data_IF_162529170202
#
_entry.id   IF_162529170202
#
_cell.length_a   1.000
_cell.length_b   1.000
_cell.length_c   1.000
_cell.angle_alpha   90.00
_cell.angle_beta   90.00
_cell.angle_gamma   90.00
#
_symmetry.space_group_name_H-M   'P 1'
#
loop_
_entity.id
_entity.type
_entity.pdbx_description
1 polymer ?
#
# COMPACT_ATOMS: atom_id res chain seq x y z
N UNK A 1 36.03 -63.79 -5.48
CA UNK A 1 36.75 -63.02 -6.73
C UNK A 1 35.13 -62.98 -7.58
N UNK A 2 35.21 -61.25 -7.76
CA UNK A 2 34.20 -60.84 -8.64
C UNK A 2 32.96 -60.93 -8.44
N UNK A 3 31.99 -60.07 -7.27
CA UNK A 3 31.56 -59.38 -7.69
C UNK A 3 29.77 -59.68 -8.90
N UNK A 4 28.59 -59.51 -8.55
CA UNK A 4 27.46 -59.02 -9.31
C UNK A 4 26.08 -58.85 -8.50
N UNK A 5 26.29 -57.52 -7.79
CA UNK A 5 24.61 -56.73 -7.11
C UNK A 5 24.51 -55.93 -8.21
N UNK A 6 23.27 -56.23 -8.62
CA UNK A 6 22.40 -55.14 -9.42
C UNK A 6 20.85 -55.32 -9.12
N UNK A 7 20.61 -54.29 -7.66
CA UNK A 7 19.32 -54.25 -7.62
C UNK A 7 18.81 -53.09 -8.43
N UNK A 8 17.66 -53.65 -9.69
CA UNK A 8 17.12 -52.29 -10.54
C UNK A 8 16.20 -51.42 -9.65
N UNK A 9 16.56 -50.01 -8.90
CA UNK A 9 15.72 -49.16 -8.11
C UNK A 9 15.38 -48.34 -9.59
N UNK A 10 13.89 -48.60 -9.54
CA UNK A 10 13.20 -47.69 -10.49
C UNK A 10 12.52 -46.73 -9.96
N UNK A 11 13.15 -45.64 -9.98
CA UNK A 11 12.78 -43.96 -9.43
C UNK A 11 12.15 -43.48 -10.39
N UNK A 12 10.72 -43.66 -10.30
CA UNK A 12 10.29 -42.18 -11.43
C UNK A 12 10.06 -40.76 -10.74
N UNK A 13 11.17 -40.05 -11.18
CA UNK A 13 10.90 -38.92 -11.05
C UNK A 13 9.64 -38.23 -11.69
N UNK A 14 8.32 -37.82 -10.88
CA UNK A 14 7.18 -37.27 -11.53
C UNK A 14 8.51 -35.57 -11.69
N UNK A 15 8.70 -35.29 -12.53
CA UNK A 15 8.75 -33.84 -12.94
C UNK A 15 7.89 -32.59 -12.84
N UNK A 16 7.29 -32.46 -11.86
CA UNK A 16 6.18 -31.23 -11.22
C UNK A 16 6.47 -30.15 -11.96
N UNK A 17 6.04 -29.89 -13.54
CA UNK A 17 6.40 -28.40 -14.15
C UNK A 17 5.48 -27.49 -13.12
N UNK A 18 5.75 -26.75 -12.52
CA UNK A 18 4.83 -25.69 -11.68
C UNK A 18 5.16 -24.35 -12.92
N UNK A 19 3.55 -24.69 -13.64
CA UNK A 19 3.44 -23.47 -14.69
C UNK A 19 3.22 -22.09 -14.28
N UNK A 20 4.62 -21.41 -14.67
CA UNK A 20 4.36 -19.81 -14.12
C UNK A 20 3.38 -19.54 -15.39
N UNK A 21 2.36 -19.48 -15.05
CA UNK A 21 1.35 -18.46 -16.21
C UNK A 21 1.68 -17.24 -16.15
N UNK A 22 1.67 -16.60 -17.05
CA UNK A 22 2.12 -15.59 -17.26
C UNK A 22 1.28 -14.37 -16.82
N UNK A 23 1.86 -13.89 -15.19
CA UNK A 23 1.40 -13.03 -14.77
C UNK A 23 0.94 -11.46 -15.74
N UNK A 24 -0.17 -10.86 -16.58
CA UNK A 24 -0.24 -10.07 -16.65
C UNK A 24 0.00 -9.08 -16.28
N UNK A 25 0.80 -8.00 -16.31
CA UNK A 25 1.22 -6.88 -15.21
C UNK A 25 -0.13 -6.32 -15.02
N UNK A 26 -0.37 -6.58 -13.79
CA UNK A 26 -2.04 -5.93 -13.34
C UNK A 26 -1.07 -3.98 -13.31
N UNK A 27 -1.77 -3.24 -13.35
CA UNK A 27 -1.81 -2.19 -13.10
C UNK A 27 -1.65 -1.76 -11.73
N UNK A 28 -0.43 -1.35 -11.00
CA UNK A 28 -0.59 -0.94 -9.67
C UNK A 28 -1.33 -0.64 -8.92
N UNK A 29 -1.44 -1.13 -8.07
CA UNK A 29 -2.93 -0.24 -7.31
C UNK A 29 -2.39 1.22 -6.71
N UNK A 30 -1.16 1.47 -6.74
CA UNK A 30 -0.49 3.05 -6.09
C UNK A 30 -0.54 3.75 -7.65
N UNK A 31 -0.94 3.12 -8.72
CA UNK A 31 -0.66 4.42 -9.88
C UNK A 31 -1.21 5.26 -9.85
N UNK A 32 -2.58 4.95 -9.52
CA UNK A 32 -3.70 5.99 -9.25
C UNK A 32 -2.95 7.25 -8.36
N UNK A 33 -2.56 7.11 -7.53
CA UNK A 33 -1.71 8.46 -6.06
C UNK A 33 -1.37 9.23 -7.35
N UNK A 34 -0.51 8.51 -8.02
CA UNK A 34 0.27 9.81 -9.06
C UNK A 34 -0.33 10.84 -9.67
N UNK A 35 -1.89 10.82 -9.82
CA UNK A 35 -2.86 11.62 -9.88
C UNK A 35 -2.65 13.05 -9.69
N UNK A 36 -2.55 12.25 -8.19
CA UNK A 36 -2.74 13.93 -7.17
C UNK A 36 -1.46 14.36 -6.25
N UNK A 37 -0.55 13.70 -6.41
CA UNK A 37 0.50 12.87 -5.27
C UNK A 37 1.79 12.48 -6.13
N UNK A 38 3.26 13.24 -5.53
CA UNK A 38 4.50 12.42 -6.07
C UNK A 38 4.84 12.06 -4.83
N UNK A 39 5.37 11.11 -5.44
CA UNK A 39 6.28 9.82 -4.19
C UNK A 39 8.09 10.49 -4.17
N UNK A 40 7.91 11.68 -4.10
CA UNK A 40 8.58 12.24 -3.21
C UNK A 40 8.32 13.24 -1.97
N UNK A 41 9.22 14.37 -1.44
CA UNK A 41 8.62 14.84 -0.22
C UNK A 41 8.22 16.14 -1.35
N UNK A 42 8.38 16.22 -2.13
CA UNK A 42 7.56 17.89 -2.96
C UNK A 42 6.04 17.51 -3.09
N UNK A 43 5.21 18.73 -2.99
CA UNK A 43 4.00 18.49 -2.71
C UNK A 43 3.33 18.81 -4.62
N UNK A 44 2.44 18.07 -5.04
CA UNK A 44 1.49 18.57 -5.86
C UNK A 44 0.65 19.20 -5.81
N UNK A 45 -0.71 18.24 -6.17
CA UNK A 45 -2.33 18.42 -5.99
C UNK A 45 -2.44 18.32 -4.42
N UNK A 46 -2.05 17.34 -4.01
CA UNK A 46 -1.72 16.59 -2.50
C UNK A 46 0.01 16.49 -2.07
N UNK A 47 0.09 16.35 -0.64
CA UNK A 47 1.52 16.09 -0.22
C UNK A 47 2.12 15.15 -0.98
N UNK A 48 3.28 15.62 -0.46
CA UNK A 48 4.33 14.48 -1.06
C UNK A 48 4.51 13.14 -0.07
N UNK A 49 4.36 12.13 -1.14
CA UNK A 49 4.44 10.75 0.18
C UNK A 49 5.59 10.15 0.04
N UNK A 50 6.51 10.60 0.13
CA UNK A 50 7.95 10.30 0.37
C UNK A 50 8.23 10.37 1.81
N UNK A 51 8.59 9.30 2.82
CA UNK A 51 8.82 9.29 4.00
C UNK A 51 7.29 9.53 4.77
N UNK A 52 6.56 9.01 4.18
CA UNK A 52 4.67 9.15 4.44
C UNK A 52 4.49 8.41 5.69
N UNK A 53 4.89 7.67 5.90
CA UNK A 53 4.83 6.31 6.83
C UNK A 53 5.49 7.04 8.13
N UNK A 54 4.93 6.25 9.51
CA UNK A 54 5.06 7.10 10.32
C UNK A 54 5.37 8.64 10.78
N UNK A 55 5.18 9.23 9.48
CA UNK A 55 4.87 10.84 9.86
C UNK A 55 3.46 11.23 10.71
N UNK A 56 3.08 12.27 11.37
CA UNK A 56 2.16 13.00 11.94
C UNK A 56 1.49 13.35 10.49
N UNK A 57 0.12 13.94 11.02
CA UNK A 57 -0.92 14.30 9.73
C UNK A 57 -0.40 15.34 9.83
N UNK A 58 -1.03 16.11 8.66
CA UNK A 58 -0.75 17.91 8.50
C UNK A 58 0.02 18.40 8.57
N UNK A 59 1.47 18.05 8.53
CA UNK A 59 2.68 18.18 8.43
C UNK A 59 3.27 18.82 7.42
N UNK A 60 3.07 18.80 7.00
CA UNK A 60 4.20 18.72 5.89
C UNK A 60 3.93 20.58 4.91
N UNK A 61 5.23 20.79 4.94
CA UNK A 61 5.08 22.73 4.58
C UNK A 61 4.56 22.96 3.34
N UNK A 62 4.33 24.24 3.57
CA UNK A 62 3.56 24.46 2.14
C UNK A 62 2.23 23.50 1.82
N UNK A 63 1.18 23.15 2.35
CA UNK A 63 0.98 22.10 2.12
C UNK A 63 -0.72 22.88 2.53
N UNK A 64 -1.71 23.38 2.03
CA UNK A 64 -3.14 24.01 2.36
C UNK A 64 -3.78 22.23 2.56
N UNK A 65 -3.81 21.88 3.88
CA UNK A 65 -4.66 20.86 4.47
C UNK A 65 -5.98 21.23 4.66
N UNK A 66 -7.07 20.23 5.12
CA UNK A 66 -8.27 20.91 5.55
C UNK A 66 -7.69 21.01 7.42
N UNK A 67 -9.14 21.91 8.22
CA UNK A 67 -8.56 22.06 9.36
C UNK A 67 -8.22 20.71 10.14
N UNK A 68 -9.38 20.13 10.11
CA UNK A 68 -9.26 18.76 11.08
C UNK A 68 -8.09 17.97 10.51
N UNK A 69 -7.68 18.08 9.34
CA UNK A 69 -6.14 17.47 8.52
C UNK A 69 -5.00 18.08 9.58
N UNK A 70 -4.99 19.29 9.28
CA UNK A 70 -3.74 19.98 9.97
C UNK A 70 -3.74 19.73 11.81
N UNK A 71 -5.21 19.33 12.22
CA UNK A 71 -5.27 19.43 14.17
C UNK A 71 -5.27 17.99 14.53
N UNK A 72 -5.27 17.58 13.11
CA UNK A 72 -5.17 15.49 13.48
C UNK A 72 -4.24 15.20 14.53
N UNK A 73 -4.62 14.46 15.47
CA UNK A 73 -3.47 13.99 15.96
C UNK A 73 -3.13 12.58 16.14
N UNK A 74 -2.91 12.15 15.16
CA UNK A 74 -2.31 10.88 14.75
C UNK A 74 -1.27 10.52 13.42
N UNK A 75 -0.48 9.56 13.57
CA UNK A 75 0.85 9.15 13.10
C UNK A 75 -0.09 8.20 11.77
N UNK A 76 0.58 8.62 10.35
CA UNK A 76 0.28 7.66 9.07
C UNK A 76 1.01 6.27 9.27
N UNK A 77 0.53 5.18 10.33
CA UNK A 77 0.64 4.13 10.27
C UNK A 77 -0.14 2.63 9.43
N UNK A 78 0.00 1.76 9.86
CA UNK A 78 -0.68 0.68 8.31
C UNK A 78 -2.25 1.01 8.56
N UNK A 79 -2.54 1.16 9.58
CA UNK A 79 -4.00 0.79 9.99
C UNK A 79 -4.75 2.28 9.32
N UNK A 80 -4.14 3.24 9.45
CA UNK A 80 -4.55 4.26 9.65
C UNK A 80 -4.47 4.92 7.59
N UNK A 81 -3.57 4.36 7.07
CA UNK A 81 -3.08 4.31 5.73
C UNK A 81 -4.40 3.42 4.75
N UNK A 82 -4.66 1.53 5.43
CA UNK A 82 -5.79 1.30 5.31
C UNK A 82 -7.14 1.88 4.72
N UNK A 83 -7.33 2.56 6.07
CA UNK A 83 -9.14 3.14 6.11
C UNK A 83 -8.62 4.20 5.28
N UNK A 84 -7.71 4.95 4.89
CA UNK A 84 -7.86 6.34 4.40
C UNK A 84 -7.29 6.19 3.18
N UNK A 85 -7.16 4.97 2.73
CA UNK A 85 -7.25 4.60 1.20
C UNK A 85 -8.46 4.17 0.65
N UNK A 86 -9.45 3.22 1.89
CA UNK A 86 -10.82 3.08 1.38
C UNK A 86 -11.26 4.05 1.38
N UNK A 87 -11.91 5.50 2.24
CA UNK A 87 -12.39 5.91 2.18
C UNK A 87 -12.14 7.44 3.39
N UNK A 88 -11.06 7.85 2.64
CA UNK A 88 -10.83 9.05 3.61
C UNK A 88 -11.52 9.97 4.19
N UNK A 89 -12.92 10.15 3.93
CA UNK A 89 -14.32 11.05 4.48
C UNK A 89 -14.29 10.53 5.48
N UNK A 90 -14.35 9.01 5.46
CA UNK A 90 -14.91 8.47 6.90
C UNK A 90 -14.30 7.94 7.59
N UNK A 91 -13.04 7.93 7.53
CA UNK A 91 -11.52 7.84 8.02
C UNK A 91 -11.31 8.77 9.23
N UNK A 92 -11.36 10.28 8.06
CA UNK A 92 -10.94 11.33 9.06
C UNK A 92 -12.11 11.44 9.70
N UNK A 93 -13.14 10.93 10.12
CA UNK A 93 -14.18 11.42 11.27
C UNK A 93 -13.82 10.53 12.19
N UNK A 94 -13.74 9.43 11.74
CA UNK A 94 -13.14 8.28 13.02
C UNK A 94 -11.81 8.60 14.17
N UNK A 95 -10.37 8.84 12.85
CA UNK A 95 -9.69 9.06 13.93
C UNK A 95 -9.89 10.67 14.04
N UNK A 96 -10.33 11.57 13.97
CA UNK A 96 -10.63 12.76 15.17
C UNK A 96 -11.98 12.66 16.06
N UNK A 97 -12.72 11.25 16.29
CA UNK A 97 -14.13 11.28 16.56
C UNK A 97 -14.93 12.41 16.25
N UNK A 98 -14.85 12.89 15.48
CA UNK A 98 -15.70 14.31 14.81
C UNK A 98 -16.70 13.84 13.33
N UNK A 99 -17.84 13.60 13.75
CA UNK A 99 -18.60 13.31 12.77
C UNK A 99 -19.03 14.38 11.47
N UNK A 100 -18.18 15.71 12.25
CA UNK A 100 -18.04 16.68 11.26
C UNK A 100 -16.79 17.11 10.22
N UNK A 101 -16.10 16.16 11.17
CA UNK A 101 -14.46 15.97 10.24
C UNK A 101 -14.55 16.32 8.35
N UNK A 102 -13.75 17.05 7.80
CA UNK A 102 -13.67 17.03 6.56
C UNK A 102 -12.71 16.90 6.10
N UNK A 103 -11.88 16.18 5.25
CA UNK A 103 -10.41 16.48 4.34
C UNK A 103 -11.19 16.72 2.78
N UNK A 104 -10.11 17.37 2.58
CA UNK A 104 -9.30 17.67 0.91
C UNK A 104 -9.35 16.43 0.10
N UNK A 105 -9.45 15.62 0.15
CA UNK A 105 -8.52 14.31 -0.24
C UNK A 105 -9.92 13.38 -0.81
N UNK A 106 -10.40 13.26 -1.86
CA UNK A 106 -11.61 12.88 -2.64
C UNK A 106 -11.21 11.07 -2.00
N UNK A 107 -12.70 10.20 -1.82
CA UNK A 107 -12.74 8.82 -1.07
C UNK A 107 -11.49 8.00 -2.42
N UNK A 108 -10.62 7.09 -1.96
CA UNK A 108 -9.70 6.66 -3.41
C UNK A 108 -10.61 5.12 -3.74
N UNK A 109 -11.17 4.49 -2.54
CA UNK A 109 -12.15 3.42 -2.70
C UNK A 109 -10.66 1.98 -3.47
N UNK A 110 -9.56 2.16 -2.51
CA UNK A 110 -9.10 1.15 -2.53
C UNK A 110 -8.63 0.22 -1.06
N UNK A 111 -10.19 -0.73 -1.20
CA UNK A 111 -10.61 -0.98 0.22
C UNK A 111 -10.44 -3.21 0.28
N UNK A 112 -9.64 -3.18 -1.04
CA UNK A 112 -9.18 -4.89 -1.07
C UNK A 112 -7.57 -4.80 -0.45
N UNK A 113 -7.70 -5.58 0.27
CA UNK A 113 -6.29 -5.98 1.07
C UNK A 113 -4.95 -5.89 0.38
N UNK A 114 -5.13 -6.91 -1.06
CA UNK A 114 -3.44 -7.13 -1.47
C UNK A 114 -3.64 -5.60 -2.47
N UNK A 115 -4.40 -4.84 -3.04
CA UNK A 115 -4.30 -3.32 -3.38
C UNK A 115 -3.72 -2.21 -2.16
N UNK A 116 -4.10 -2.76 -1.08
CA UNK A 116 -4.06 -2.14 0.01
C UNK A 116 -2.36 -2.08 0.45
N UNK A 117 -1.78 -3.18 0.23
CA UNK A 117 -0.23 -3.79 0.82
C UNK A 117 0.63 -2.96 0.05
N UNK A 118 0.04 -3.37 -1.87
CA UNK A 118 0.52 -3.10 -2.92
C UNK A 118 1.07 -1.47 -2.47
N UNK A 119 0.66 -0.88 -2.18
CA UNK A 119 0.17 0.64 -1.90
C UNK A 119 1.21 1.09 -0.93
N UNK A 120 1.25 -0.19 0.47
CA UNK A 120 1.63 -0.17 1.80
C UNK A 120 3.43 -0.09 1.21
N UNK A 121 3.75 -1.23 0.40
CA UNK A 121 4.92 -1.62 0.16
C UNK A 121 5.79 -0.72 -0.53
N UNK A 122 4.99 0.11 -1.40
CA UNK A 122 5.23 1.54 -2.29
C UNK A 122 5.81 2.66 -1.19
N UNK A 123 4.81 2.89 -0.22
CA UNK A 123 4.74 4.14 0.60
C UNK A 123 6.07 3.52 1.38
N UNK A 124 6.06 2.43 2.02
CA UNK A 124 7.27 2.46 2.74
C UNK A 124 8.52 1.79 2.65
N UNK A 125 8.61 1.92 0.70
CA UNK A 125 10.22 1.78 0.39
C UNK A 125 10.83 3.23 -0.16
N UNK A 126 9.67 4.47 0.17
CA UNK A 126 9.93 5.64 0.02
C UNK A 126 9.91 7.04 0.63
#
# INVERSE_FOLDING_TARGET
MKKLMMIAASAAFVLSTMALAPVAAQAAAWGKCKACHNFTEKKKVGPGLAGVFGRHVGIMPDMNYSADVKGGDWSWDEAHLREWMCNSKKAVKEFTGNPKARTKMPAQKICDAAKQDEVLAKLKSI
#
